data_IF_713293281830
#
_entry.id   IF_713293281830
#
_cell.length_a   1.000
_cell.length_b   1.000
_cell.length_c   1.000
_cell.angle_alpha   90.00
_cell.angle_beta   90.00
_cell.angle_gamma   90.00
#
_symmetry.space_group_name_H-M   'P 1'
#
loop_
_entity.id
_entity.type
_entity.pdbx_description
1 polymer ?
#
# COMPACT_ATOMS: atom_id res chain seq x y z
N UNK A 1 -7.74 -19.17 7.11
CA UNK A 1 -7.33 -19.11 6.00
C UNK A 1 -5.84 -19.65 5.65
N UNK A 2 -6.13 -20.37 4.32
CA UNK A 2 -4.75 -20.72 3.92
C UNK A 2 -3.60 -19.44 3.52
N UNK A 3 -2.17 -19.65 4.10
CA UNK A 3 -1.46 -18.41 3.51
C UNK A 3 -0.71 -19.30 2.03
N UNK A 4 -0.92 -18.26 1.48
CA UNK A 4 0.06 -18.56 -0.09
C UNK A 4 1.15 -19.26 0.05
N UNK A 5 1.52 -20.15 -0.55
CA UNK A 5 3.00 -20.34 -1.01
C UNK A 5 3.74 -19.83 -1.62
N UNK A 6 4.93 -18.97 -1.23
CA UNK A 6 5.61 -18.11 -2.08
C UNK A 6 6.50 -18.79 -2.74
N UNK A 7 6.79 -18.72 -4.53
CA UNK A 7 7.74 -19.42 -4.60
C UNK A 7 9.69 -19.71 -4.55
N UNK A 8 10.05 -20.84 -4.08
CA UNK A 8 11.33 -20.65 -3.80
C UNK A 8 12.05 -19.89 -3.94
N UNK A 9 11.96 -18.95 -4.98
CA UNK A 9 12.64 -18.22 -5.62
C UNK A 9 12.88 -16.98 -5.26
N UNK A 10 11.83 -16.37 -4.33
CA UNK A 10 11.31 -15.11 -3.58
C UNK A 10 11.38 -15.40 -2.00
N UNK A 11 11.64 -16.74 -1.54
CA UNK A 11 11.53 -16.65 -0.26
C UNK A 11 13.02 -15.80 0.69
N UNK A 12 14.04 -16.12 0.18
CA UNK A 12 15.21 -15.35 0.75
C UNK A 12 14.59 -13.28 0.45
N UNK A 13 14.74 -13.18 -0.39
CA UNK A 13 14.12 -11.73 -0.79
C UNK A 13 13.07 -11.20 0.02
N UNK A 14 11.77 -12.25 -0.08
CA UNK A 14 10.87 -11.77 0.98
C UNK A 14 11.04 -11.43 2.59
N UNK A 15 11.45 -12.40 2.95
CA UNK A 15 12.23 -12.09 4.10
C UNK A 15 13.18 -11.03 4.36
N UNK A 16 14.05 -10.64 3.40
CA UNK A 16 14.98 -9.33 4.12
C UNK A 16 14.15 -8.28 3.75
N UNK A 17 13.08 -8.03 2.83
CA UNK A 17 12.31 -6.98 2.64
C UNK A 17 11.29 -6.94 3.76
N UNK A 18 10.45 -8.51 4.74
CA UNK A 18 9.75 -8.23 5.68
C UNK A 18 10.65 -7.70 7.05
N UNK A 19 12.03 -7.78 7.09
CA UNK A 19 13.01 -7.81 8.38
C UNK A 19 13.38 -6.29 7.91
N UNK A 20 13.30 -5.94 6.54
CA UNK A 20 13.38 -4.23 6.62
C UNK A 20 12.18 -3.39 6.70
N UNK A 21 11.15 -3.86 6.66
CA UNK A 21 9.75 -2.84 6.79
C UNK A 21 9.74 -3.22 7.79
N UNK A 22 10.36 -3.91 8.77
CA UNK A 22 10.29 -3.75 10.76
C UNK A 22 11.37 -3.10 11.12
N UNK A 23 12.09 -2.95 10.67
CA UNK A 23 13.23 -2.03 11.09
C UNK A 23 13.33 -0.92 10.67
N UNK A 24 12.35 -0.42 9.75
CA UNK A 24 11.77 0.95 9.15
C UNK A 24 10.85 1.55 10.24
N UNK A 25 9.92 0.23 11.04
CA UNK A 25 8.78 0.53 12.33
C UNK A 25 7.61 0.94 11.19
N UNK A 26 7.42 0.07 10.17
CA UNK A 26 6.10 -0.18 9.13
C UNK A 26 5.45 -1.14 9.61
N UNK A 27 6.58 -2.34 9.74
CA UNK A 27 5.47 -3.32 10.29
C UNK A 27 5.96 -3.94 11.59
N UNK A 28 5.09 -4.19 12.38
CA UNK A 28 5.27 -4.88 13.88
C UNK A 28 5.00 -6.10 14.11
N UNK A 29 5.76 -7.04 14.64
CA UNK A 29 5.85 -8.28 14.88
C UNK A 29 4.76 -8.69 15.65
N UNK A 30 3.61 -9.83 15.24
CA UNK A 30 2.81 -10.09 16.33
C UNK A 30 2.96 -11.91 16.56
N UNK A 31 2.81 -11.32 17.96
CA UNK A 31 3.34 -13.16 18.20
C UNK A 31 2.03 -13.95 19.16
N UNK A 32 1.36 -13.05 19.09
CA UNK A 32 -0.48 -13.60 19.29
C UNK A 32 -1.53 -14.77 18.51
N UNK A 33 -2.31 -14.81 18.31
CA UNK A 33 -3.21 -15.38 17.60
C UNK A 33 -4.28 -14.05 17.45
N UNK A 34 -4.51 -13.93 16.05
CA UNK A 34 -5.04 -12.74 15.56
C UNK A 34 -6.47 -13.37 14.95
N UNK A 35 -7.79 -12.96 14.77
CA UNK A 35 -8.86 -13.52 14.44
C UNK A 35 -8.60 -12.87 12.86
N UNK A 36 -7.62 -11.31 12.36
CA UNK A 36 -7.34 -11.43 11.43
C UNK A 36 -6.20 -11.23 10.83
N UNK A 37 -6.53 -12.33 9.60
CA UNK A 37 -5.14 -12.52 8.97
C UNK A 37 -5.32 -12.21 7.31
N UNK A 38 -4.37 -11.73 6.22
CA UNK A 38 -4.72 -11.53 5.02
C UNK A 38 -3.88 -11.66 4.51
N UNK A 39 -3.90 -12.47 3.62
CA UNK A 39 -3.14 -13.06 2.21
C UNK A 39 -1.69 -12.14 1.93
N UNK A 40 -0.59 -12.15 1.63
CA UNK A 40 0.52 -11.90 1.20
C UNK A 40 0.41 -12.38 -0.34
N UNK A 41 1.04 -11.00 -1.16
CA UNK A 41 1.20 -11.24 -2.42
C UNK A 41 2.51 -10.97 -2.45
N UNK A 42 3.44 -11.26 -3.62
CA UNK A 42 4.75 -10.84 -3.91
C UNK A 42 4.50 -9.76 -5.93
N UNK A 43 4.90 -8.88 -5.56
CA UNK A 43 5.00 -8.29 -7.39
C UNK A 43 6.59 -7.63 -7.36
N UNK A 44 7.14 -8.48 -8.50
CA UNK A 44 8.56 -7.78 -9.11
C UNK A 44 8.60 -5.89 -9.45
N UNK A 45 9.69 -5.30 -9.06
CA UNK A 45 9.30 -3.96 -9.07
C UNK A 45 10.47 -4.07 -10.35
N UNK A 46 10.52 -2.78 -11.21
CA UNK A 46 10.99 -2.62 -12.44
C UNK A 46 12.87 -2.80 -12.32
N UNK A 47 13.13 -2.65 -10.80
CA UNK A 47 14.25 -2.64 -10.65
C UNK A 47 14.75 -4.24 -10.41
N UNK A 48 13.68 -4.59 -10.32
CA UNK A 48 14.61 -6.42 -10.03
C UNK A 48 14.18 -6.91 -8.46
N UNK A 49 13.63 -5.85 -7.73
CA UNK A 49 13.45 -5.84 -6.16
C UNK A 49 12.27 -6.18 -6.08
N UNK A 50 11.62 -6.81 -5.02
CA UNK A 50 10.25 -7.33 -5.06
C UNK A 50 9.19 -6.05 -3.75
N UNK A 51 8.30 -6.09 -4.12
CA UNK A 51 7.13 -5.47 -3.63
C UNK A 51 6.00 -6.41 -2.74
N UNK A 52 5.91 -6.11 -1.29
CA UNK A 52 5.29 -7.23 -0.66
C UNK A 52 3.96 -6.70 -0.82
N UNK A 53 2.66 -7.16 -1.13
CA UNK A 53 1.54 -6.62 -1.25
C UNK A 53 0.55 -7.51 -0.51
N UNK A 54 -0.49 -6.82 -0.05
CA UNK A 54 -1.56 -7.59 1.07
C UNK A 54 -3.09 -7.20 0.06
N UNK A 55 -3.86 -8.88 0.12
CA UNK A 55 -4.89 -8.99 -1.16
C UNK A 55 -5.81 -8.44 0.02
N UNK A 56 -6.48 -7.34 -0.83
CA UNK A 56 -7.19 -6.61 0.18
C UNK A 56 -9.06 -6.74 -0.43
N UNK A 57 -9.48 -8.48 -1.01
CA UNK A 57 -10.46 -8.25 -0.63
C UNK A 57 -11.33 -9.12 0.10
N UNK A 58 -10.52 -9.81 1.60
CA UNK A 58 -11.48 -9.69 2.72
C UNK A 58 -11.57 -8.21 3.34
N UNK A 59 -10.38 -7.28 3.17
CA UNK A 59 -10.53 -5.83 3.95
C UNK A 59 -11.82 -5.10 3.24
N UNK A 60 -12.03 -5.36 2.01
CA UNK A 60 -13.35 -4.73 0.85
C UNK A 60 -14.16 -4.88 1.40
N UNK A 61 -14.96 -6.30 2.10
CA UNK A 61 -16.19 -6.51 2.64
C UNK A 61 -16.13 -6.10 3.69
N UNK A 62 -15.34 -6.24 5.03
CA UNK A 62 -15.49 -5.57 6.24
C UNK A 62 -15.27 -4.20 6.85
N UNK A 63 -14.72 -3.60 5.59
CA UNK A 63 -14.33 -1.99 5.60
C UNK A 63 -15.66 -1.24 5.29
N UNK A 64 -16.25 -0.14 6.54
CA UNK A 64 -17.22 0.82 6.29
C UNK A 64 -16.68 2.56 5.37
N UNK A 65 -16.72 2.02 4.16
CA UNK A 65 -16.21 2.84 3.53
C UNK A 65 -16.95 5.04 3.75
N UNK A 66 -16.62 5.87 4.47
CA UNK A 66 -16.43 6.59 4.51
C UNK A 66 -16.42 7.36 3.07
N UNK A 67 -17.75 8.41 2.37
CA UNK A 67 -17.83 8.61 0.89
C UNK A 67 -17.64 10.41 0.96
N UNK A 68 -16.43 10.43 0.96
CA UNK A 68 -15.72 11.60 0.59
C UNK A 68 -15.42 12.23 -0.49
N UNK A 69 -16.09 13.20 -1.11
CA UNK A 69 -16.22 13.07 -2.47
C UNK A 69 -14.96 14.64 -3.07
N UNK A 70 -14.11 13.87 -3.46
CA UNK A 70 -12.80 14.91 -4.40
C UNK A 70 -13.21 15.65 -5.08
N UNK A 71 -12.30 16.86 -4.92
CA UNK A 71 -13.17 18.05 -5.92
C UNK A 71 -12.77 17.57 -7.27
N UNK A 72 -13.99 17.78 -8.02
CA UNK A 72 -13.63 18.00 -9.41
C UNK A 72 -12.63 18.34 -10.13
N UNK A 73 -12.50 18.72 -11.61
CA UNK A 73 -11.52 19.48 -12.20
C UNK A 73 -12.51 20.92 -12.30
N UNK A 74 -13.44 21.08 -12.58
CA UNK A 74 -14.16 21.89 -12.28
C UNK A 74 -13.69 23.02 -11.20
N UNK A 75 -14.53 22.31 -9.80
CA UNK A 75 -14.42 22.77 -8.55
C UNK A 75 -12.84 23.53 -8.43
N UNK A 76 -11.86 22.57 -9.11
CA UNK A 76 -10.38 23.21 -8.71
C UNK A 76 -10.36 24.59 -9.42
N UNK A 77 -10.50 24.16 -11.02
CA UNK A 77 -10.52 25.34 -12.46
C UNK A 77 -10.95 26.76 -11.53
N UNK A 78 -12.09 26.59 -10.83
CA UNK A 78 -12.70 27.72 -10.73
C UNK A 78 -11.65 28.89 -9.47
N UNK A 79 -11.24 27.81 -8.45
CA UNK A 79 -10.23 27.95 -7.68
C UNK A 79 -9.23 28.70 -7.88
N UNK A 80 -8.46 28.50 -9.24
CA UNK A 80 -7.48 29.06 -10.01
C UNK A 80 -7.62 30.04 -10.87
N UNK A 81 -8.81 30.51 -11.04
CA UNK A 81 -9.08 31.87 -12.01
C UNK A 81 -8.24 32.93 -11.44
N UNK A 82 -7.29 33.88 -12.32
CA UNK A 82 -6.49 34.77 -11.86
C UNK A 82 -4.69 34.33 -11.55
N UNK A 83 -4.75 33.01 -11.47
CA UNK A 83 -3.21 32.49 -10.51
C UNK A 83 -2.37 32.26 -12.36
N UNK A 84 -1.28 33.07 -12.12
CA UNK A 84 -0.32 33.41 -13.03
C UNK A 84 0.62 32.07 -12.75
N UNK A 85 1.22 31.85 -11.85
CA UNK A 85 2.45 31.11 -11.71
C UNK A 85 1.94 29.48 -11.24
N UNK A 86 2.01 28.76 -11.81
CA UNK A 86 1.78 27.19 -11.07
C UNK A 86 3.15 26.52 -9.85
N UNK A 87 2.78 25.68 -9.71
CA UNK A 87 3.64 25.19 -8.78
C UNK A 87 3.37 23.40 -8.53
N UNK A 88 4.08 22.17 -8.86
CA UNK A 88 3.65 21.07 -9.06
C UNK A 88 4.45 20.78 -7.45
N UNK A 89 3.92 20.42 -6.66
CA UNK A 89 4.41 18.88 -5.33
C UNK A 89 4.26 17.96 -5.99
N UNK A 90 4.98 17.04 -5.87
CA UNK A 90 4.90 15.55 -5.93
C UNK A 90 4.98 15.37 -4.26
N UNK A 91 4.20 14.62 -3.71
CA UNK A 91 4.78 13.87 -2.30
C UNK A 91 4.55 12.81 -2.49
N UNK A 92 5.66 11.96 -2.79
CA UNK A 92 4.91 10.52 -2.51
C UNK A 92 4.84 9.43 -1.28
N UNK A 93 3.60 9.21 -0.67
CA UNK A 93 2.56 8.63 0.40
C UNK A 93 3.42 7.68 -0.42
N UNK A 94 3.90 7.06 0.89
CA UNK A 94 4.15 5.90 1.23
C UNK A 94 3.70 5.73 2.22
N UNK A 95 2.38 4.97 1.73
CA UNK A 95 1.66 4.09 1.81
C UNK A 95 2.13 2.71 1.50
#
# INVERSE_FOLDING_TARGET
>A
MQCRRIPFVFEDKAKSEIDNLVNQGILAPVTETTEWVIQMAIAEKSNGDIRICIDPQALKEALLREHFRLPTLDDVLVQLIGARIFRKLNVNLAC
#
